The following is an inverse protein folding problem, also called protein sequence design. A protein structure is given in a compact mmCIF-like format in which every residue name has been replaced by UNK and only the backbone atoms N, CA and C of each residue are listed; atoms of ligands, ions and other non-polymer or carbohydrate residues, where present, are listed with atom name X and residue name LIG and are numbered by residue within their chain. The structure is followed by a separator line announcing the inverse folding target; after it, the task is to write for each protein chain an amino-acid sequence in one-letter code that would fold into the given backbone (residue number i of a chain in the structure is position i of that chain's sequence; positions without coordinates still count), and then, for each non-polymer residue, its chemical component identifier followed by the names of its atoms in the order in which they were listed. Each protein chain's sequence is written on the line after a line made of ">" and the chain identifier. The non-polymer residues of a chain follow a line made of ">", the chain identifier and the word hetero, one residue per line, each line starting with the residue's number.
data_IF_173304051586
#
_entry.id   IF_173304051586
#
_cell.length_a   1.000
_cell.length_b   1.000
_cell.length_c   1.000
_cell.angle_alpha   90.00
_cell.angle_beta   90.00
_cell.angle_gamma   90.00
#
_symmetry.space_group_name_H-M   'P 1'
#
loop_
_entity.id
_entity.type
_entity.pdbx_description
1 polymer ?
#
# COMPACT_ATOMS: atom_id res chain seq x y z
N UNK A 1 1.07 10.59 17.40
CA UNK A 1 -0.53 10.50 16.15
C UNK A 1 -1.53 10.91 16.86
N UNK A 2 -2.34 11.72 16.41
CA UNK A 2 -3.41 12.48 16.88
C UNK A 2 -4.39 11.28 16.12
N UNK A 3 -5.82 11.77 16.70
CA UNK A 3 -6.55 10.61 16.33
C UNK A 3 -7.18 10.98 14.99
N UNK A 4 -6.91 12.14 14.13
CA UNK A 4 -6.65 12.97 12.92
C UNK A 4 -6.01 12.45 12.11
N UNK A 5 -4.76 11.38 12.38
CA UNK A 5 -3.81 11.12 11.66
C UNK A 5 -4.45 9.69 11.35
N UNK A 6 -5.10 8.83 12.43
CA UNK A 6 -5.64 7.44 12.35
C UNK A 6 -6.53 8.16 11.38
N UNK A 7 -7.39 8.22 11.31
CA UNK A 7 -8.50 8.65 10.75
C UNK A 7 -8.57 8.95 9.31
N UNK A 8 -7.13 9.67 8.71
CA UNK A 8 -6.88 10.10 7.42
C UNK A 8 -6.36 9.53 6.79
N UNK A 9 -5.07 8.24 7.66
CA UNK A 9 -4.73 6.79 7.04
C UNK A 9 -6.05 6.01 6.68
N UNK A 10 -7.08 5.75 7.85
CA UNK A 10 -8.45 4.88 7.35
C UNK A 10 -9.04 5.27 5.58
N UNK A 11 -8.97 6.69 5.71
CA UNK A 11 -9.78 7.27 4.69
C UNK A 11 -9.05 7.17 3.17
N UNK A 12 -7.51 7.50 3.42
CA UNK A 12 -7.06 7.16 2.35
C UNK A 12 -7.02 5.56 2.16
N UNK A 13 -6.76 4.65 2.91
CA UNK A 13 -6.60 3.35 2.66
C UNK A 13 -7.94 2.61 2.18
N UNK A 14 -9.02 3.33 1.89
CA UNK A 14 -9.81 2.78 1.55
C UNK A 14 -10.09 3.48 0.29
N UNK A 15 -9.95 4.56 -0.17
CA UNK A 15 -10.11 4.85 -0.89
C UNK A 15 -8.82 4.79 -2.23
N UNK A 16 -7.16 4.12 -1.49
CA UNK A 16 -6.66 3.22 -2.72
C UNK A 16 -7.10 1.99 -2.96
N UNK A 17 -7.86 1.23 -1.92
CA UNK A 17 -8.24 -0.15 -2.27
C UNK A 17 -9.08 0.06 -3.05
N UNK A 18 -9.96 0.75 -3.56
CA UNK A 18 -10.96 1.10 -4.40
C UNK A 18 -10.42 1.16 -5.62
N UNK A 19 -9.19 2.44 -5.84
CA UNK A 19 -8.68 2.52 -6.67
C UNK A 19 -8.06 1.56 -7.57
N UNK A 20 -7.20 0.70 -6.42
CA UNK A 20 -6.55 -0.72 -6.77
C UNK A 20 -7.29 -1.56 -7.16
N UNK A 21 -8.77 -1.93 -6.70
CA UNK A 21 -9.88 -2.65 -7.71
C UNK A 21 -10.21 -1.95 -8.69
N UNK A 22 -10.26 -1.18 -9.00
CA UNK A 22 -10.42 -0.61 -10.47
C UNK A 22 -9.35 -0.94 -11.78
N UNK A 23 -8.24 -0.72 -10.81
CA UNK A 23 -6.94 -0.99 -11.38
C UNK A 23 -6.52 -2.34 -11.99
N UNK A 24 -7.11 -2.94 -10.97
CA UNK A 24 -6.73 -4.45 -11.43
C UNK A 24 -8.01 -4.94 -12.26
N UNK A 25 -9.23 -5.06 -12.01
CA UNK A 25 -9.94 -5.14 -13.09
C UNK A 25 -9.97 -4.40 -14.05
N UNK A 26 -9.26 -3.76 -14.68
CA UNK A 26 -9.02 -3.10 -16.28
C UNK A 26 -7.44 -3.54 -16.38
N UNK A 27 -6.78 -4.95 -16.18
CA UNK A 27 -5.93 -5.24 -16.94
C UNK A 27 -4.66 -4.07 -16.49
N UNK A 28 -4.23 -3.38 -15.50
CA UNK A 28 -3.21 -2.19 -16.10
C UNK A 28 -2.77 -2.84 -15.99
N UNK A 29 -1.14 -2.80 -17.26
CA UNK A 29 -0.11 -3.09 -16.62
C UNK A 29 1.24 -2.47 -15.77
N UNK A 30 0.27 -1.54 -15.45
CA UNK A 30 0.64 -0.72 -14.12
C UNK A 30 0.81 -1.69 -12.78
N UNK A 31 -0.16 -2.60 -12.90
CA UNK A 31 0.18 -3.51 -12.02
C UNK A 31 0.56 -5.30 -11.86
N UNK A 32 1.42 -5.12 -13.17
CA UNK A 32 1.79 -6.83 -13.72
C UNK A 32 3.09 -7.10 -12.81
N UNK A 33 3.89 -6.07 -12.01
CA UNK A 33 4.87 -6.67 -11.67
C UNK A 33 4.71 -6.85 -9.79
N UNK A 34 3.43 -6.25 -10.06
CA UNK A 34 2.68 -6.81 -8.10
C UNK A 34 2.05 -8.75 -8.41
N UNK A 35 1.22 -8.32 -9.85
CA UNK A 35 1.03 -9.99 -10.16
C UNK A 35 1.65 -10.99 -10.44
N UNK A 36 3.12 -10.62 -10.83
CA UNK A 36 4.31 -11.59 -10.85
C UNK A 36 4.75 -11.94 -9.12
N UNK A 37 4.32 -11.47 -8.19
CA UNK A 37 4.54 -12.15 -6.98
C UNK A 37 4.42 -13.62 -7.18
N UNK A 38 4.99 -14.63 -6.22
CA UNK A 38 5.37 -15.98 -6.38
C UNK A 38 3.86 -16.00 -5.66
N UNK A 39 2.98 -16.74 -5.41
CA UNK A 39 2.00 -17.25 -4.87
C UNK A 39 2.29 -17.82 -3.60
N UNK A 40 3.07 -18.48 -3.08
CA UNK A 40 4.14 -18.77 -2.01
C UNK A 40 4.30 -18.15 -1.37
N UNK A 41 4.43 -16.76 -1.71
CA UNK A 41 4.58 -15.25 -0.96
C UNK A 41 3.09 -14.69 -0.68
N UNK A 42 1.78 -14.30 -1.69
CA UNK A 42 0.77 -14.05 -1.10
C UNK A 42 0.29 -14.60 -0.02
N UNK A 43 0.39 -15.93 -0.02
CA UNK A 43 0.03 -16.37 1.12
C UNK A 43 0.48 -16.54 3.01
N UNK A 44 1.30 -16.21 2.60
CA UNK A 44 2.72 -15.94 4.01
C UNK A 44 2.83 -14.33 4.37
N UNK A 45 1.53 -14.14 5.78
CA UNK A 45 1.72 -12.76 6.35
C UNK A 45 3.40 -12.08 6.08
N UNK A 46 4.17 -13.31 6.90
CA UNK A 46 5.61 -12.41 6.82
C UNK A 46 5.83 -11.94 5.89
N UNK A 47 6.22 -12.59 4.55
CA UNK A 47 6.47 -11.74 3.46
C UNK A 47 5.78 -10.39 3.53
N UNK A 48 4.51 -10.26 3.51
CA UNK A 48 3.69 -8.95 3.24
C UNK A 48 4.63 -8.19 4.07
N UNK A 49 4.55 -8.66 5.51
CA UNK A 49 5.62 -7.41 6.16
C UNK A 49 7.08 -7.09 6.05
N UNK A 50 7.65 -8.16 5.68
CA UNK A 50 9.20 -7.87 5.21
C UNK A 50 9.09 -7.38 3.95
N UNK A 51 7.77 -6.71 2.85
CA UNK A 51 7.83 -6.04 2.01
C UNK A 51 7.88 -4.50 2.67
N UNK A 52 6.49 -4.25 3.31
CA UNK A 52 5.93 -3.24 4.18
C UNK A 52 6.77 -2.13 4.63
N UNK A 53 7.77 -2.88 5.82
CA UNK A 53 8.41 -2.48 6.63
C UNK A 53 9.99 -1.44 6.11
N UNK A 54 10.32 -1.97 4.86
CA UNK A 54 11.09 -1.04 4.04
C UNK A 54 10.49 -0.14 3.17
N UNK A 55 9.16 -0.22 2.43
CA UNK A 55 8.39 0.32 1.88
C UNK A 55 8.02 2.26 2.98
N UNK A 56 7.45 1.50 4.24
CA UNK A 56 7.14 2.53 5.09
C UNK A 56 8.22 3.30 5.63
N UNK A 57 9.17 2.48 5.56
CA UNK A 57 10.56 3.23 6.07
C UNK A 57 11.31 4.14 5.06
N UNK A 58 11.04 3.66 3.71
CA UNK A 58 11.83 4.53 2.23
C UNK A 58 10.48 5.60 2.38
N UNK A 59 9.25 5.31 2.85
CA UNK A 59 7.76 6.58 2.88
C UNK A 59 8.06 7.44 4.10
N UNK A 60 8.68 7.00 5.26
CA UNK A 60 9.15 7.96 6.42
C UNK A 60 10.16 8.63 6.09
N UNK A 61 11.61 8.33 5.52
CA UNK A 61 12.44 8.66 5.40
C UNK A 61 12.43 10.23 4.08
N UNK A 62 11.33 9.76 2.99
CA UNK A 62 11.02 10.48 2.23
C UNK A 62 9.96 12.12 3.05
N UNK A 63 9.36 11.62 3.75
CA UNK A 63 8.64 12.99 4.27
C UNK A 63 9.27 13.57 5.49
N UNK A 64 10.60 13.15 6.04
CA UNK A 64 11.20 13.28 6.63
C UNK A 64 11.86 14.44 5.99
N UNK A 65 12.95 14.37 4.86
CA UNK A 65 13.64 14.72 4.42
C UNK A 65 12.61 16.29 3.46
N UNK A 66 11.55 16.20 3.58
CA UNK A 66 10.81 16.56 1.87
C UNK A 66 10.11 17.44 2.90
N UNK A 67 10.19 17.40 4.11
CA UNK A 67 8.72 18.25 4.98
C UNK A 67 7.84 18.07 4.48
N UNK A 68 7.13 16.64 4.37
CA UNK A 68 5.81 16.54 3.71
C UNK A 68 4.49 17.26 4.58
N UNK A 69 3.72 17.30 4.56
CA UNK A 69 2.56 17.85 5.21
C UNK A 69 1.90 16.18 5.67
N UNK A 70 1.40 16.39 6.64
CA UNK A 70 0.67 15.19 7.31
C UNK A 70 -0.12 14.68 6.51
N UNK A 71 -0.91 15.20 6.02
CA UNK A 71 -2.24 14.69 4.79
C UNK A 71 -1.40 14.35 3.76
N UNK A 72 -0.05 14.87 3.18
CA UNK A 72 0.82 13.93 2.25
C UNK A 72 1.35 12.70 2.91
N UNK A 73 1.81 12.58 4.14
CA UNK A 73 2.36 11.14 5.04
C UNK A 73 1.26 10.29 4.85
N UNK A 74 -0.42 10.12 5.67
CA UNK A 74 -1.19 10.12 5.68
C UNK A 74 -1.88 8.73 3.65
N UNK A 75 -1.33 9.75 2.83
CA UNK A 75 -1.77 9.58 1.56
C UNK A 75 -0.62 8.73 1.52
N UNK A 76 0.71 8.93 1.75
CA UNK A 76 1.50 7.89 0.98
C UNK A 76 1.25 6.41 1.87
N UNK A 77 0.78 7.00 3.12
CA UNK A 77 1.38 5.45 4.41
C UNK A 77 -0.22 4.46 3.69
N UNK A 78 -0.99 5.34 3.47
CA UNK A 78 -2.49 4.45 2.90
C UNK A 78 -2.07 4.23 1.15
N UNK A 79 -1.86 4.52 0.62
CA UNK A 79 -1.03 3.99 -0.70
C UNK A 79 -0.32 2.74 -0.19
N UNK A 80 1.17 3.26 0.22
CA UNK A 80 2.25 1.60 0.66
C UNK A 80 0.46 0.79 1.14
N UNK A 81 0.27 0.64 1.79
CA UNK A 81 -1.00 -0.34 2.71
C UNK A 81 -1.53 -0.69 1.97
N UNK A 82 -2.24 -0.03 1.04
CA UNK A 82 -3.34 -0.70 -0.51
C UNK A 82 -2.50 -1.37 -1.02
N UNK A 83 -1.24 -1.01 -1.26
CA UNK A 83 -0.41 -1.27 -2.68
C UNK A 83 -0.08 -2.99 -2.35
N UNK A 84 0.20 -2.89 -1.26
CA UNK A 84 0.80 -4.21 -0.66
C UNK A 84 -0.15 -5.28 -0.22
N UNK A 85 -1.29 -4.74 -0.01
CA UNK A 85 -2.76 -5.81 0.32
C UNK A 85 -3.18 -6.15 -0.87
N UNK A 86 -2.98 -5.48 -1.86
CA UNK A 86 -3.74 -5.82 -3.32
C UNK A 86 -2.30 -6.62 -4.06
N UNK A 87 -1.06 -6.20 -3.96
CA UNK A 87 -0.16 -7.27 -4.48
C UNK A 87 -0.39 -8.95 -3.49
N UNK A 88 -0.34 -9.11 -2.37
CA UNK A 88 -0.21 -9.88 -1.56
C UNK A 88 -1.65 -10.59 -1.25
N UNK A 89 -3.14 -10.04 -2.02
CA UNK A 89 -4.05 -10.67 -1.69
C UNK A 89 -4.40 -11.70 -2.90
N UNK A 90 -3.96 -12.71 -2.32
CA UNK A 90 -4.21 -13.90 -3.18
C UNK A 90 -5.56 -14.05 -4.39
N UNK A 91 -5.23 -13.83 -5.14
CA UNK A 91 -6.24 -14.06 -6.50
C UNK A 91 -7.20 -15.36 -6.31
N UNK A 92 -8.57 -15.45 -5.80
CA UNK A 92 -9.18 -16.50 -5.60
C UNK A 92 -9.54 -16.64 -7.11
N UNK A 93 -8.76 -17.25 -8.12
CA UNK A 93 -9.26 -17.79 -9.22
C UNK A 93 -9.70 -18.92 -9.07
#
# INVERSE_FOLDING_TARGET
>A
MSIKDIVSIIIFYFIFDISFIILAKRDSKILLPLKKIPDKWKSNYFYKWLVLIPLLVMCSSLVVLFQLNYIVFGLLVGFTLSLCDTAFKKNIS
#
